data_IF_697162499254
#
_entry.id   IF_697162499254
#
_cell.length_a   1.000
_cell.length_b   1.000
_cell.length_c   1.000
_cell.angle_alpha   90.00
_cell.angle_beta   90.00
_cell.angle_gamma   90.00
#
_symmetry.space_group_name_H-M   'P 1'
#
loop_
_entity.id
_entity.type
_entity.pdbx_description
1 polymer ?
#
# COMPACT_ATOMS: atom_id res chain seq x y z
N UNK A 1 12.76 11.49 1.11
CA UNK A 1 14.18 11.49 1.12
C UNK A 1 14.71 10.10 0.36
N UNK A 2 15.15 9.86 -0.90
CA UNK A 2 15.55 8.88 -1.48
C UNK A 2 16.96 7.72 -0.08
N UNK A 3 16.24 6.64 -0.36
CA UNK A 3 17.62 5.73 0.36
C UNK A 3 18.86 6.53 0.58
N UNK A 4 19.46 5.97 1.12
CA UNK A 4 21.26 6.36 1.03
C UNK A 4 21.54 4.91 1.12
N UNK A 5 23.20 4.68 -0.07
CA UNK A 5 23.49 3.85 0.13
C UNK A 5 23.53 2.43 1.04
N UNK A 6 23.75 3.09 2.21
CA UNK A 6 24.05 2.15 3.41
C UNK A 6 22.46 1.32 3.72
N UNK A 7 21.22 1.80 3.49
CA UNK A 7 19.58 1.52 3.61
C UNK A 7 20.08 0.62 2.41
N UNK A 8 20.25 0.80 1.51
CA UNK A 8 20.29 -0.19 -0.15
C UNK A 8 20.89 -1.49 -0.10
N UNK A 9 22.24 -1.56 0.96
CA UNK A 9 23.07 -2.55 1.11
C UNK A 9 21.90 -3.31 2.16
N UNK A 10 20.78 -3.94 2.15
CA UNK A 10 19.39 -4.59 2.63
C UNK A 10 18.85 -5.20 1.53
N UNK A 11 19.03 -4.48 0.51
CA UNK A 11 18.31 -5.24 -0.26
C UNK A 11 19.67 -6.04 -1.80
N UNK A 12 20.83 -5.15 -1.69
CA UNK A 12 21.85 -5.26 -2.55
C UNK A 12 23.53 -5.33 -2.10
N UNK A 13 24.00 -6.37 -2.61
CA UNK A 13 25.07 -6.51 -2.20
C UNK A 13 26.04 -5.07 -2.19
N UNK A 14 26.77 -4.27 -1.37
CA UNK A 14 27.67 -3.19 -1.34
C UNK A 14 29.02 -3.48 -2.60
N UNK A 15 28.86 -3.24 -3.36
CA UNK A 15 30.03 -2.65 -4.28
C UNK A 15 31.37 -2.53 -3.80
N UNK A 16 32.44 -3.01 -3.79
CA UNK A 16 33.94 -2.93 -3.15
C UNK A 16 34.39 -1.32 -3.36
N UNK A 17 34.69 -0.89 -2.30
CA UNK A 17 35.24 0.69 -2.40
C UNK A 17 36.48 1.14 -3.46
N UNK A 18 36.94 -0.34 -3.94
CA UNK A 18 37.20 -0.36 -4.77
C UNK A 18 37.34 0.39 -6.22
N UNK A 19 36.05 0.04 -6.70
CA UNK A 19 35.29 0.55 -7.85
C UNK A 19 34.67 1.86 -7.46
N UNK A 20 35.16 2.88 -8.28
CA UNK A 20 34.71 3.96 -7.87
C UNK A 20 34.11 5.05 -9.22
N UNK A 21 34.27 4.18 -10.60
CA UNK A 21 33.87 4.61 -11.61
C UNK A 21 32.13 4.60 -12.03
N UNK A 22 31.29 5.02 -11.51
CA UNK A 22 30.08 5.28 -11.04
C UNK A 22 29.29 5.19 -12.51
N UNK A 23 29.67 5.71 -14.17
CA UNK A 23 29.50 5.21 -15.49
C UNK A 23 29.52 3.73 -15.70
N UNK A 24 30.14 3.33 -15.11
CA UNK A 24 31.07 1.82 -15.79
C UNK A 24 30.23 1.01 -14.70
N UNK A 25 29.65 1.40 -13.24
CA UNK A 25 28.66 0.70 -12.43
C UNK A 25 27.29 1.14 -12.64
N UNK A 26 26.92 2.17 -13.29
CA UNK A 26 25.45 2.03 -13.85
C UNK A 26 25.44 1.16 -15.42
N UNK A 27 26.40 0.95 -15.80
CA UNK A 27 26.29 1.04 -17.24
C UNK A 27 26.36 -0.67 -17.03
N UNK A 28 27.05 -1.70 -15.67
CA UNK A 28 26.97 -3.02 -15.38
C UNK A 28 26.17 -3.31 -14.82
N UNK A 29 24.79 -2.54 -14.67
CA UNK A 29 23.46 -2.61 -13.83
C UNK A 29 23.88 -2.34 -12.07
N UNK A 30 24.77 -1.41 -11.62
CA UNK A 30 24.75 -1.17 -10.18
C UNK A 30 23.79 -0.38 -10.04
N UNK A 31 22.63 -0.39 -9.09
CA UNK A 31 22.08 0.36 -8.58
C UNK A 31 22.11 1.51 -7.44
N UNK A 32 22.10 2.39 -7.69
CA UNK A 32 22.69 3.85 -7.06
C UNK A 32 21.01 3.98 -6.02
N UNK A 33 19.70 3.35 -6.52
CA UNK A 33 18.49 3.62 -5.77
C UNK A 33 17.59 3.04 -5.59
N UNK A 34 16.29 3.21 -5.70
CA UNK A 34 15.29 1.72 -5.36
C UNK A 34 14.49 2.05 -6.72
N UNK A 35 14.97 2.73 -7.84
CA UNK A 35 14.61 2.58 -8.77
C UNK A 35 13.47 1.69 -9.45
N UNK A 36 12.62 1.43 -10.29
CA UNK A 36 12.18 0.20 -10.67
C UNK A 36 11.76 0.70 -12.53
N UNK A 37 12.92 0.66 -13.58
CA UNK A 37 12.39 0.99 -14.95
C UNK A 37 12.02 0.32 -16.16
N UNK A 38 12.22 -1.53 -15.40
CA UNK A 38 11.72 -2.31 -16.22
C UNK A 38 11.24 -3.75 -15.43
N UNK A 39 10.30 -4.35 -16.07
CA UNK A 39 9.75 -5.96 -15.26
C UNK A 39 10.96 -6.56 -14.77
N UNK A 40 12.20 -6.72 -15.37
CA UNK A 40 12.91 -7.49 -14.79
C UNK A 40 13.48 -7.19 -13.34
N UNK A 41 13.48 -5.73 -13.40
CA UNK A 41 14.21 -4.71 -12.49
C UNK A 41 13.26 -4.80 -10.90
N UNK A 42 11.16 -5.27 -11.81
CA UNK A 42 10.16 -5.57 -10.43
C UNK A 42 10.55 -6.49 -9.68
N UNK A 43 10.71 -8.34 -10.70
CA UNK A 43 11.06 -8.73 -10.66
C UNK A 43 11.95 -9.12 -9.63
N UNK A 44 13.10 -8.65 -9.64
CA UNK A 44 14.00 -8.81 -9.03
C UNK A 44 14.28 -8.05 -7.45
N UNK A 45 13.60 -6.84 -7.58
CA UNK A 45 12.98 -5.97 -6.35
C UNK A 45 12.34 -6.91 -5.63
N UNK A 46 11.50 -7.73 -5.98
CA UNK A 46 10.27 -8.68 -5.34
C UNK A 46 10.82 -9.77 -4.98
N UNK A 47 11.85 -10.68 -5.43
CA UNK A 47 12.55 -11.58 -4.86
C UNK A 47 13.36 -11.06 -3.43
N UNK A 48 13.98 -10.13 -3.72
CA UNK A 48 14.87 -9.33 -2.34
C UNK A 48 13.77 -9.35 -1.28
N UNK A 49 12.84 -8.63 -1.70
CA UNK A 49 11.47 -7.88 -0.53
C UNK A 49 11.27 -9.74 0.23
N UNK A 50 10.85 -10.75 -0.56
CA UNK A 50 10.61 -11.58 -0.30
C UNK A 50 11.82 -13.08 0.60
N UNK A 51 12.75 -12.17 0.31
CA UNK A 51 14.03 -12.92 1.07
C UNK A 51 14.08 -12.84 2.34
N UNK A 52 13.72 -13.73 3.24
CA UNK A 52 13.51 -13.78 4.51
C UNK A 52 14.77 -13.70 5.34
N UNK A 53 16.07 -14.20 4.48
CA UNK A 53 17.63 -13.92 5.84
C UNK A 53 17.75 -12.05 5.44
N UNK A 54 17.38 -11.62 4.48
CA UNK A 54 17.14 -10.11 4.51
C UNK A 54 16.08 -9.61 5.66
N UNK A 55 16.63 -7.90 6.29
CA UNK A 55 16.29 -7.61 7.16
C UNK A 55 16.31 -6.08 7.00
N UNK A 56 15.26 -5.72 5.94
CA UNK A 56 15.56 -4.21 5.70
C UNK A 56 14.47 -3.43 6.93
N UNK A 57 15.02 -2.01 7.14
CA UNK A 57 13.60 -1.44 7.73
C UNK A 57 12.88 -1.07 7.42
N UNK A 58 11.70 -1.05 8.14
CA UNK A 58 10.71 -0.68 7.80
C UNK A 58 10.23 0.21 6.67
N UNK A 59 10.93 1.48 6.79
CA UNK A 59 11.05 2.73 6.35
C UNK A 59 11.29 2.12 4.16
N UNK A 60 11.88 1.58 4.47
CA UNK A 60 13.06 0.91 3.11
C UNK A 60 11.70 -0.31 2.21
N UNK A 61 10.95 -0.72 3.66
CA UNK A 61 9.74 -1.65 2.81
C UNK A 61 9.09 -0.63 2.32
N UNK A 62 8.52 0.52 2.64
CA UNK A 62 7.60 1.00 2.38
C UNK A 62 8.12 1.71 1.29
N UNK A 63 9.06 2.38 1.13
CA UNK A 63 10.00 2.57 -0.12
C UNK A 63 10.32 1.62 -1.38
N UNK A 64 10.24 0.37 -0.91
CA UNK A 64 10.53 -0.51 -1.91
C UNK A 64 9.14 -1.10 -2.88
N UNK A 65 8.24 -0.72 -1.83
CA UNK A 65 6.74 -0.91 -2.51
C UNK A 65 5.92 0.00 -3.14
N UNK A 66 6.44 1.45 -2.38
CA UNK A 66 6.47 2.45 -3.45
C UNK A 66 6.79 2.65 -4.61
N UNK A 67 8.15 2.23 -4.89
CA UNK A 67 8.81 2.25 -6.10
C UNK A 67 8.23 1.07 -6.87
N UNK A 68 7.96 0.29 -6.47
CA UNK A 68 6.96 -0.75 -7.60
C UNK A 68 5.29 -0.01 -7.82
N UNK A 69 5.20 0.32 -6.74
CA UNK A 69 3.63 0.88 -7.01
C UNK A 69 3.62 2.00 -8.24
N UNK A 70 4.45 2.63 -7.84
CA UNK A 70 4.78 4.17 -9.16
C UNK A 70 5.33 3.65 -10.10
N UNK A 71 5.98 2.45 -10.60
CA UNK A 71 6.36 2.12 -11.53
C UNK A 71 5.00 1.61 -12.66
N UNK A 72 4.32 1.15 -11.95
CA UNK A 72 3.10 0.32 -12.49
C UNK A 72 1.89 1.46 -12.71
N UNK A 73 1.72 2.56 -11.88
CA UNK A 73 0.99 3.89 -11.58
C UNK A 73 2.03 4.71 -13.36
N UNK A 74 2.89 4.71 -13.50
CA UNK A 74 3.47 5.41 -14.56
C UNK A 74 3.71 4.46 -15.99
N UNK A 75 2.65 3.68 -16.06
CA UNK A 75 3.03 2.47 -16.92
C UNK A 75 4.61 2.39 -17.75
N UNK A 76 5.59 2.42 -16.70
CA UNK A 76 6.68 2.17 -16.60
C UNK A 76 6.84 -0.01 -17.34
N UNK A 77 5.85 -0.36 -16.49
CA UNK A 77 5.30 -2.07 -16.07
C UNK A 77 4.45 -2.20 -16.23
N UNK A 78 3.87 -3.39 -17.05
CA UNK A 78 2.63 -3.87 -16.74
C UNK A 78 2.44 -5.15 -15.37
N UNK A 79 2.02 -5.20 -14.80
CA UNK A 79 1.46 -5.74 -13.65
C UNK A 79 1.12 -7.59 -14.26
N UNK A 80 1.04 -7.68 -15.46
CA UNK A 80 0.44 -8.94 -16.40
C UNK A 80 1.79 -9.15 -16.81
N UNK A 81 2.81 -8.99 -16.64
CA UNK A 81 4.19 -9.11 -16.94
C UNK A 81 5.09 -9.48 -15.71
N UNK A 82 4.14 -9.45 -14.57
CA UNK A 82 4.67 -9.85 -13.69
C UNK A 82 4.54 -11.26 -13.45
N UNK A 83 5.46 -11.87 -12.52
CA UNK A 83 4.72 -13.00 -11.80
C UNK A 83 4.15 -12.79 -10.13
N UNK A 84 2.98 -13.07 -10.10
CA UNK A 84 3.09 -12.78 -8.30
C UNK A 84 3.37 -13.39 -7.47
N UNK A 85 4.38 -13.01 -6.52
CA UNK A 85 4.98 -13.14 -5.59
C UNK A 85 4.28 -14.37 -4.76
N UNK A 86 4.87 -14.88 -4.61
CA UNK A 86 4.43 -16.37 -3.40
C UNK A 86 4.34 -15.66 -1.77
N UNK A 87 5.35 -14.83 -2.00
CA UNK A 87 5.49 -14.62 -0.59
C UNK A 87 5.88 -12.68 -1.17
N UNK A 88 5.05 -11.87 0.58
CA UNK A 88 5.66 -10.40 0.45
C UNK A 88 6.07 -10.13 1.58
N UNK A 89 6.44 -9.34 1.74
CA UNK A 89 7.03 -8.48 3.31
C UNK A 89 6.29 -7.71 3.90
N UNK A 90 5.82 -7.93 4.91
CA UNK A 90 5.00 -7.10 5.80
C UNK A 90 5.68 -5.81 6.10
N UNK A 91 4.79 -4.91 6.95
CA UNK A 91 5.05 -3.57 7.14
C UNK A 91 6.37 -3.86 8.57
N UNK A 92 6.14 -4.91 8.89
CA UNK A 92 7.10 -5.17 10.39
C UNK A 92 8.08 -5.66 10.21
N UNK A 93 8.15 -5.78 8.90
CA UNK A 93 9.22 -6.26 8.33
C UNK A 93 9.42 -8.23 8.52
N UNK A 94 8.07 -8.83 8.45
CA UNK A 94 8.10 -10.09 8.39
C UNK A 94 7.47 -10.60 6.93
N UNK A 95 8.30 -12.13 6.45
CA UNK A 95 7.79 -12.14 4.98
C UNK A 95 6.31 -13.63 5.53
N UNK A 96 5.45 -13.17 4.68
CA UNK A 96 4.14 -13.97 4.97
C UNK A 96 3.85 -14.39 3.57
N UNK A 97 3.15 -15.65 3.47
CA UNK A 97 2.28 -15.99 2.23
C UNK A 97 1.75 -15.04 1.63
N UNK A 98 1.34 -14.96 0.72
CA UNK A 98 0.92 -13.64 -0.50
C UNK A 98 -0.63 -14.25 0.10
N UNK A 99 -1.62 -15.18 0.29
CA UNK A 99 -2.56 -15.55 0.59
C UNK A 99 -2.80 -14.75 2.06
N UNK A 100 -2.03 -14.77 2.94
CA UNK A 100 -2.21 -13.91 4.01
C UNK A 100 -1.72 -12.41 4.25
N UNK A 101 -1.62 -11.70 3.26
CA UNK A 101 -1.34 -10.71 3.25
C UNK A 101 -2.23 -10.04 2.65
N UNK A 102 -2.29 -8.15 2.52
CA UNK A 102 -3.50 -7.71 2.11
C UNK A 102 -2.32 -6.15 1.59
N UNK A 103 -3.03 -5.45 0.87
CA UNK A 103 -2.72 -3.98 0.97
C UNK A 103 -3.58 -2.66 1.74
N UNK A 104 -2.72 -2.25 2.40
CA UNK A 104 -3.56 -0.95 3.57
C UNK A 104 -3.74 0.16 2.23
N UNK A 105 -4.74 0.48 1.52
CA UNK A 105 -5.14 1.38 1.35
C UNK A 105 -5.97 2.30 1.81
N UNK A 106 -6.65 2.00 3.39
CA UNK A 106 -7.21 3.08 4.09
C UNK A 106 -6.65 2.73 5.35
N UNK A 107 -6.18 3.96 6.25
CA UNK A 107 -6.20 4.10 7.54
C UNK A 107 -6.80 3.40 8.76
N UNK A 108 -7.87 3.42 8.69
CA UNK A 108 -9.30 2.74 9.13
C UNK A 108 -9.40 1.74 9.19
N UNK A 109 -8.89 0.95 8.55
CA UNK A 109 -8.73 -0.58 8.07
C UNK A 109 -7.76 -1.20 8.39
N UNK A 110 -6.71 -0.53 9.06
CA UNK A 110 -5.35 -0.71 9.51
C UNK A 110 -5.43 -1.96 10.83
N UNK A 111 -6.59 -1.81 11.94
CA UNK A 111 -6.81 -2.36 13.19
C UNK A 111 -7.52 -3.47 13.40
N UNK A 112 -7.76 -3.66 11.89
CA UNK A 112 -8.44 -5.34 11.51
C UNK A 112 -7.35 -6.27 11.32
N UNK A 113 -6.30 -5.97 10.93
CA UNK A 113 -5.33 -6.77 10.58
C UNK A 113 -4.12 -6.59 11.27
N UNK A 114 -3.21 -7.52 11.54
CA UNK A 114 -1.94 -7.42 12.10
C UNK A 114 -0.84 -6.94 11.11
N UNK A 115 -0.24 -6.28 12.01
CA UNK A 115 1.19 -5.34 10.95
C UNK A 115 1.75 -6.05 10.06
N UNK A 116 2.48 -7.88 10.42
CA UNK A 116 2.79 -8.84 9.83
C UNK A 116 1.68 -9.15 8.70
N UNK A 117 0.42 -8.99 7.97
CA UNK A 117 -0.29 -8.86 7.06
C UNK A 117 -0.39 -7.85 6.32
N UNK A 118 0.29 -6.50 6.48
CA UNK A 118 -0.04 -5.53 5.88
C UNK A 118 1.13 -5.60 5.22
N UNK A 119 1.25 -4.74 3.76
CA UNK A 119 2.02 -4.54 3.16
C UNK A 119 1.33 -3.00 2.31
N UNK A 120 1.69 -2.00 2.34
CA UNK A 120 1.78 -0.42 1.98
C UNK A 120 3.06 0.34 1.28
N UNK A 121 2.86 0.81 0.39
CA UNK A 121 3.98 1.49 -0.07
C UNK A 121 3.12 2.11 -1.68
N UNK A 122 3.34 3.80 -2.19
CA UNK A 122 2.99 4.35 -3.17
C UNK A 122 0.78 4.09 -3.11
N UNK A 123 0.88 4.13 -4.57
CA UNK A 123 -0.18 3.95 -5.10
C UNK A 123 -1.00 2.82 -4.65
N UNK A 124 -2.20 2.61 -3.54
CA UNK A 124 -2.44 1.04 -3.40
C UNK A 124 -2.93 0.04 -4.43
N UNK A 125 -3.54 0.87 -5.08
CA UNK A 125 -4.19 -0.05 -6.20
C UNK A 125 -3.21 -0.64 -7.27
N UNK A 126 -2.60 0.16 -7.43
CA UNK A 126 -0.92 -0.20 -8.25
C UNK A 126 -0.39 -1.49 -7.55
N UNK A 127 -0.06 -1.02 -6.39
CA UNK A 127 0.49 -2.42 -5.39
C UNK A 127 -0.03 -3.50 -5.58
N UNK A 128 -1.33 -2.97 -5.05
CA UNK A 128 -2.33 -4.48 -5.34
C UNK A 128 -2.23 -5.45 -5.88
N UNK A 129 -2.51 -4.49 -7.09
CA UNK A 129 -2.79 -5.16 -8.75
C UNK A 129 -1.12 -5.65 -9.21
N UNK A 130 -0.53 -5.27 -9.20
CA UNK A 130 1.30 -6.23 -8.97
C UNK A 130 1.21 -7.22 -8.01
N UNK A 131 0.89 -7.06 -6.50
CA UNK A 131 1.17 -8.21 -5.57
C UNK A 131 0.18 -9.17 -5.49
N UNK A 132 -1.27 -9.31 -6.52
CA UNK A 132 -2.30 -10.04 -6.69
C UNK A 132 -2.76 -10.35 -5.01
N UNK A 133 -3.25 -8.46 -4.98
CA UNK A 133 -3.70 -9.08 -3.09
C UNK A 133 -4.85 -8.09 -3.30
N UNK A 134 -5.40 -8.70 -2.46
CA UNK A 134 -6.79 -7.40 -2.09
C UNK A 134 -6.11 -6.56 -1.32
N UNK A 135 -7.59 -5.36 -1.43
CA UNK A 135 -7.15 -4.03 -0.71
C UNK A 135 -7.75 -4.44 0.85
N UNK A 136 -7.11 -4.00 1.70
CA UNK A 136 -7.52 -4.12 3.14
C UNK A 136 -9.13 -3.59 3.63
N UNK A 137 -9.30 -2.12 2.74
CA UNK A 137 -10.66 -2.14 3.22
C UNK A 137 -12.28 -2.90 1.86
N UNK A 138 -11.31 -3.64 0.96
CA UNK A 138 -12.43 -4.61 0.75
C UNK A 138 -12.69 -5.98 1.65
N UNK A 139 -11.68 -6.42 2.39
CA UNK A 139 -11.81 -7.28 3.47
C UNK A 139 -12.52 -7.00 4.56
N UNK A 140 -12.81 -5.49 5.15
CA UNK A 140 -12.76 -5.56 6.07
C UNK A 140 -14.18 -4.40 6.43
N UNK A 141 -15.40 -5.25 6.80
CA UNK A 141 -16.84 -4.48 7.59
C UNK A 141 -16.80 -3.88 8.42
N UNK A 142 -17.19 -2.54 8.41
CA UNK A 142 -17.32 -1.42 9.26
C UNK A 142 -18.62 -1.76 9.73
N UNK A 143 -18.37 -2.04 11.34
CA UNK A 143 -20.38 -1.14 11.43
C UNK A 143 -20.45 -0.25 12.38
N UNK A 144 -20.74 0.60 12.23
CA UNK A 144 -21.21 2.05 13.15
C UNK A 144 -21.77 1.85 14.36
N UNK A 145 -21.26 2.00 15.60
CA UNK A 145 -21.52 1.59 16.61
C UNK A 145 -21.82 3.18 17.27
N UNK A 146 -22.60 2.81 18.61
CA UNK A 146 -23.30 4.21 19.09
C UNK A 146 -24.65 4.56 18.93
N UNK A 147 -25.20 5.31 19.24
CA UNK A 147 -26.36 6.12 19.01
C UNK A 147 -26.15 7.62 17.95
N UNK A 148 -26.50 7.79 17.35
CA UNK A 148 -26.69 9.13 16.45
C UNK A 148 -28.14 9.48 16.73
N UNK A 149 -27.90 10.80 16.18
CA UNK A 149 -29.53 11.60 16.13
C UNK A 149 -29.93 11.62 14.41
N UNK A 150 -30.93 11.04 14.35
CA UNK A 150 -31.73 11.17 13.24
C UNK A 150 -32.16 12.63 13.00
N UNK A 151 -31.67 13.38 11.59
CA UNK A 151 -31.76 14.78 10.89
C UNK A 151 -32.00 14.54 10.04
N UNK A 152 -33.08 15.63 9.48
CA UNK A 152 -33.17 15.61 8.18
C UNK A 152 -31.97 16.46 7.21
N UNK A 153 -31.76 16.02 6.13
CA UNK A 153 -31.03 16.49 5.07
C UNK A 153 -30.64 18.07 4.92
N UNK A 154 -32.13 18.61 4.84
CA UNK A 154 -32.28 19.71 4.82
C UNK A 154 -31.78 20.78 6.32
N UNK A 155 -31.78 20.08 7.49
CA UNK A 155 -31.19 20.79 8.49
C UNK A 155 -30.12 20.69 8.55
N UNK A 156 -29.06 20.37 7.58
CA UNK A 156 -27.91 20.26 7.93
C UNK A 156 -27.20 21.85 6.97
N UNK A 157 -26.40 22.79 7.17
CA UNK A 157 -25.99 24.08 6.56
C UNK A 157 -25.48 23.36 5.76
N UNK A 158 -24.18 22.66 6.20
CA UNK A 158 -23.11 22.16 5.28
C UNK A 158 -23.70 21.97 3.56
N UNK A 159 -24.61 20.78 4.08
CA UNK A 159 -25.00 19.78 3.00
C UNK A 159 -25.93 20.84 2.15
N UNK A 160 -26.63 21.58 2.77
CA UNK A 160 -27.44 22.56 1.96
C UNK A 160 -27.24 23.59 0.88
N UNK A 161 -25.59 24.27 1.72
CA UNK A 161 -24.67 25.12 0.67
C UNK A 161 -24.03 23.95 -0.03
N UNK A 162 -23.30 23.11 0.06
CA UNK A 162 -22.96 22.36 -0.96
C UNK A 162 -23.68 21.98 -2.23
N UNK A 163 -24.41 21.30 -1.79
CA UNK A 163 -25.60 20.71 -2.79
C UNK A 163 -25.81 22.14 -3.98
N UNK A 164 -26.33 23.20 -3.20
CA UNK A 164 -26.19 24.62 -3.71
C UNK A 164 -25.17 24.83 -4.41
N UNK A 165 -24.12 25.15 -4.24
CA UNK A 165 -23.22 25.04 -4.87
C UNK A 165 -22.87 24.06 -5.90
N UNK A 166 -23.04 22.91 -6.05
CA UNK A 166 -22.68 21.74 -6.70
C UNK A 166 -24.13 21.62 -8.17
N UNK A 167 -25.44 22.97 -7.52
CA UNK A 167 -26.48 23.21 -8.58
C UNK A 167 -27.26 21.52 -8.16
N UNK A 168 -26.89 20.63 -7.06
CA UNK A 168 -27.74 19.04 -7.09
C UNK A 168 -28.85 19.69 -5.90
N UNK A 169 -29.98 18.49 -6.39
CA UNK A 169 -30.94 19.16 -4.87
C UNK A 169 -30.75 18.23 -3.93
N UNK A 170 -30.48 18.62 -2.52
CA UNK A 170 -30.82 18.31 -1.03
C UNK A 170 -31.36 17.04 -1.04
N UNK A 171 -30.85 15.89 -0.68
CA UNK A 171 -31.36 14.75 -0.65
C UNK A 171 -32.85 14.66 0.26
N UNK A 172 -33.73 14.07 -0.04
CA UNK A 172 -35.15 13.53 0.80
C UNK A 172 -34.72 12.81 2.03
N UNK A 173 -35.10 12.51 3.17
CA UNK A 173 -35.79 11.83 4.14
C UNK A 173 -34.10 12.01 5.37
N UNK A 174 -33.74 11.24 6.45
CA UNK A 174 -33.06 11.76 7.60
C UNK A 174 -31.51 11.08 7.42
N UNK A 175 -30.39 11.21 7.71
CA UNK A 175 -29.28 11.00 8.00
C UNK A 175 -28.99 10.83 9.95
N UNK A 176 -28.53 9.55 9.91
CA UNK A 176 -27.82 9.54 11.84
C UNK A 176 -26.91 10.29 11.26
N UNK A 177 -26.85 11.62 12.36
CA UNK A 177 -25.48 12.58 12.94
C UNK A 177 -25.07 11.64 14.11
N UNK A 178 -23.74 11.16 14.45
CA UNK A 178 -22.60 11.20 15.40
C UNK A 178 -21.83 12.17 15.68
N UNK A 179 -21.92 12.49 16.86
CA UNK A 179 -21.05 13.60 17.41
C UNK A 179 -19.52 13.15 17.86
N UNK A 180 -19.05 11.85 17.38
CA UNK A 180 -18.26 10.94 17.43
C UNK A 180 -18.64 9.53 16.81
N UNK A 181 -17.94 9.27 16.11
CA UNK A 181 -18.42 7.82 14.83
C UNK A 181 -17.56 7.20 15.74
N UNK A 182 -18.00 5.78 16.35
CA UNK A 182 -17.81 4.82 16.62
C UNK A 182 -17.73 3.37 15.51
N UNK A 183 -16.38 2.59 15.14
CA UNK A 183 -16.81 1.68 13.95
C UNK A 183 -16.25 0.39 14.72
N UNK A 184 -17.20 -0.74 14.96
CA UNK A 184 -16.49 -2.08 14.84
C UNK A 184 -15.96 -2.75 13.53
N UNK A 185 -14.80 -2.84 13.78
CA UNK A 185 -14.30 -3.39 12.78
C UNK A 185 -14.58 -5.07 12.72
N UNK A 186 -15.07 -5.95 11.49
CA UNK A 186 -15.32 -7.13 11.69
C UNK A 186 -14.58 -7.76 10.25
N UNK A 187 -13.77 -8.54 10.23
CA UNK A 187 -13.22 -9.40 9.11
C UNK A 187 -13.74 -11.01 9.08
N UNK A 188 -14.70 -10.62 7.53
CA UNK A 188 -15.02 -11.86 7.92
C UNK A 188 -14.35 -13.30 7.27
N UNK A 189 -14.70 -13.94 7.58
CA UNK A 189 -13.62 -15.50 8.17
C UNK A 189 -13.80 -16.19 6.42
N UNK A 190 -13.04 -15.99 5.76
CA UNK A 190 -12.88 -16.76 4.33
C UNK A 190 -13.55 -18.46 4.54
N UNK A 191 -14.91 -18.20 4.61
CA UNK A 191 -15.34 -19.79 4.37
C UNK A 191 -14.66 -20.37 3.24
N UNK A 192 -13.83 -21.16 3.71
CA UNK A 192 -12.97 -22.48 3.12
C UNK A 192 -14.36 -23.30 2.13
#
# INVERSE_FOLDING_TARGET
>A
RPPSAHELAAFYDPVPGTFRDEPVLAAIGVRADLTVDDTESAIDLLDRLADPNRNPAPELIVAAHAALADAVESERIDPGDVPPPERVRALDGSVVAAEDAVVLDALWAAPAFPTGELAAGGPPGALAELLDLPLASEIVEGEVTGRGRAVSWGRLPDVVVACRALGVAVPTGDVVVHHTLTVALRRPTQRT
#
